data_IF_855051172549
#
_entry.id   IF_855051172549
#
_cell.length_a   1.000
_cell.length_b   1.000
_cell.length_c   1.000
_cell.angle_alpha   90.00
_cell.angle_beta   90.00
_cell.angle_gamma   90.00
#
_symmetry.space_group_name_H-M   'P 1'
#
loop_
_entity.id
_entity.type
_entity.pdbx_description
1 polymer ?
#
# COMPACT_ATOMS: atom_id res chain seq x y z
N UNK A 1 18.28 10.85 -17.18
CA UNK A 1 17.30 11.63 -17.01
C UNK A 1 16.67 11.24 -17.63
N UNK A 2 15.79 10.40 -17.45
CA UNK A 2 14.18 9.87 -18.61
C UNK A 2 12.96 10.84 -18.44
N UNK A 3 12.56 11.09 -19.80
CA UNK A 3 11.36 11.67 -19.99
C UNK A 3 9.66 11.23 -19.15
N UNK A 4 9.75 12.14 -18.16
CA UNK A 4 8.62 11.24 -17.82
C UNK A 4 7.26 12.39 -18.24
N UNK A 5 6.70 11.47 -19.24
CA UNK A 5 5.52 11.39 -20.04
C UNK A 5 4.08 12.02 -18.69
N UNK A 6 3.69 13.25 -18.90
CA UNK A 6 2.43 12.88 -18.20
C UNK A 6 1.39 12.28 -18.11
N UNK A 7 1.45 11.51 -17.28
CA UNK A 7 -0.12 10.49 -17.48
C UNK A 7 -1.14 11.31 -16.64
N UNK A 8 -2.15 11.50 -16.71
CA UNK A 8 -3.02 12.44 -16.13
C UNK A 8 -3.40 11.35 -14.75
N UNK A 9 -3.62 11.78 -14.13
CA UNK A 9 -4.14 11.51 -12.45
C UNK A 9 -5.59 10.43 -13.03
N UNK A 10 -5.63 9.34 -11.81
CA UNK A 10 -6.86 8.62 -12.17
C UNK A 10 -8.40 9.18 -11.59
N UNK A 11 -8.70 10.33 -11.20
CA UNK A 11 -10.08 10.76 -11.31
C UNK A 11 -10.06 11.83 -12.62
N UNK A 12 -9.20 11.96 -13.64
CA UNK A 12 -9.65 12.72 -15.03
C UNK A 12 -10.35 11.34 -15.83
N UNK A 13 -9.76 10.15 -15.33
CA UNK A 13 -10.01 8.63 -16.62
C UNK A 13 -11.31 8.40 -16.16
N UNK A 14 -11.85 8.45 -15.12
CA UNK A 14 -13.19 7.93 -14.98
C UNK A 14 -14.43 8.95 -15.58
N UNK A 15 -13.99 10.42 -16.03
CA UNK A 15 -15.19 11.29 -16.58
C UNK A 15 -15.20 10.74 -18.29
N UNK A 16 -16.55 11.12 -18.54
CA UNK A 16 -16.82 10.76 -19.60
C UNK A 16 -16.88 11.39 -20.91
N UNK A 17 -16.48 11.16 -21.94
CA UNK A 17 -16.10 11.93 -23.08
C UNK A 17 -16.48 13.17 -22.99
N UNK A 18 -17.94 13.47 -22.77
CA UNK A 18 -18.12 15.01 -22.62
C UNK A 18 -17.99 16.00 -21.62
N UNK A 19 -17.71 15.43 -20.65
CA UNK A 19 -16.97 15.95 -19.60
C UNK A 19 -15.53 16.21 -19.61
N UNK A 20 -14.85 15.64 -19.94
CA UNK A 20 -13.19 15.88 -21.00
C UNK A 20 -13.39 16.79 -21.57
N UNK A 21 -14.16 16.86 -22.95
CA UNK A 21 -14.59 17.90 -23.52
C UNK A 21 -15.10 19.47 -22.48
N UNK A 22 -15.98 19.39 -22.29
CA UNK A 22 -16.20 20.32 -20.95
C UNK A 22 -14.93 21.54 -20.34
N UNK A 23 -14.39 20.24 -19.69
CA UNK A 23 -13.13 20.52 -19.07
C UNK A 23 -11.82 21.58 -19.97
N UNK A 24 -12.14 20.46 -20.88
CA UNK A 24 -10.91 21.36 -21.71
C UNK A 24 -11.27 22.66 -22.55
N UNK A 25 -12.57 22.72 -22.74
CA UNK A 25 -12.89 24.45 -23.36
C UNK A 25 -13.03 25.31 -22.08
N UNK A 26 -12.76 24.43 -20.39
CA UNK A 26 -13.13 25.78 -19.66
C UNK A 26 -11.24 25.54 -19.43
N UNK A 27 -10.22 24.83 -19.30
CA UNK A 27 -8.87 25.40 -19.68
C UNK A 27 -8.33 26.65 -20.48
N UNK A 28 -9.40 25.92 -21.61
CA UNK A 28 -8.72 27.28 -23.01
C UNK A 28 -9.00 28.19 -22.54
N UNK A 29 -10.60 28.21 -22.32
CA UNK A 29 -11.57 29.71 -21.96
C UNK A 29 -10.39 30.51 -20.67
N UNK A 30 -9.72 30.04 -19.72
CA UNK A 30 -9.09 30.53 -18.61
C UNK A 30 -7.15 31.05 -19.24
N UNK A 31 -7.14 29.90 -20.42
CA UNK A 31 -5.96 30.74 -20.61
C UNK A 31 -5.82 32.12 -21.94
N UNK A 32 -7.02 31.98 -22.51
CA UNK A 32 -7.23 33.29 -23.10
C UNK A 32 -7.27 34.64 -23.04
N UNK A 33 -7.52 34.33 -21.41
CA UNK A 33 -7.95 35.50 -20.66
C UNK A 33 -7.00 36.34 -19.62
N UNK A 34 -6.00 35.78 -20.17
CA UNK A 34 -4.66 36.27 -19.28
C UNK A 34 -3.21 37.26 -19.95
N UNK A 35 -4.38 37.71 -21.32
CA UNK A 35 -3.72 38.28 -21.59
C UNK A 35 -4.21 40.15 -22.33
N UNK A 36 -4.31 41.40 -21.50
CA UNK A 36 -4.54 42.36 -21.43
C UNK A 36 -5.24 43.03 -19.96
N UNK A 37 -4.46 43.08 -19.19
CA UNK A 37 -5.03 44.40 -18.82
C UNK A 37 -3.75 45.93 -18.10
N UNK A 38 -4.28 46.93 -18.93
CA UNK A 38 -3.69 47.82 -18.94
C UNK A 38 -4.44 48.85 -17.83
N UNK A 39 -3.67 49.80 -16.85
CA UNK A 39 -4.10 49.99 -15.62
C UNK A 39 -4.96 51.43 -16.27
N UNK A 40 -6.14 51.68 -15.84
CA UNK A 40 -7.04 52.96 -15.92
C UNK A 40 -7.40 53.60 -14.52
N UNK A 41 -6.71 54.78 -14.60
CA UNK A 41 -6.91 55.85 -13.06
C UNK A 41 -8.37 56.01 -12.86
N UNK A 42 -8.74 56.11 -11.40
CA UNK A 42 -10.27 56.14 -10.53
C UNK A 42 -10.77 57.71 -11.16
N UNK A 43 -12.26 57.60 -11.37
CA UNK A 43 -12.72 58.63 -11.26
C UNK A 43 -13.75 58.99 -9.99
N UNK A 44 -13.94 60.58 -10.24
CA UNK A 44 -13.76 61.22 -8.78
C UNK A 44 -15.46 61.27 -7.91
N UNK A 45 -15.28 61.32 -6.71
CA UNK A 45 -16.30 60.75 -5.97
C UNK A 45 -17.37 62.19 -5.42
N UNK A 46 -18.54 61.79 -6.02
CA UNK A 46 -19.75 62.22 -5.61
C UNK A 46 -20.62 62.14 -4.54
N UNK A 47 -21.05 63.21 -3.74
CA UNK A 47 -21.29 63.35 -2.39
C UNK A 47 -22.61 62.58 -1.86
N UNK A 48 -23.07 62.18 -0.52
CA UNK A 48 -24.44 62.28 -0.33
C UNK A 48 -25.61 61.52 0.04
N UNK A 49 -25.55 60.98 0.93
CA UNK A 49 -27.23 60.15 1.10
C UNK A 49 -27.35 60.34 3.03
N UNK A 50 -27.68 60.77 3.51
CA UNK A 50 -27.59 60.88 4.82
C UNK A 50 -28.36 59.47 5.25
N UNK A 51 -28.51 58.75 5.95
CA UNK A 51 -28.82 57.82 6.77
C UNK A 51 -28.53 57.79 8.71
N UNK A 52 -29.57 58.25 9.17
CA UNK A 52 -29.45 58.33 10.76
C UNK A 52 -29.09 56.94 11.93
N UNK A 53 -28.24 57.30 12.93
CA UNK A 53 -28.11 56.54 13.78
C UNK A 53 -29.10 54.77 13.97
N UNK A 54 -28.18 54.12 14.38
CA UNK A 54 -29.15 52.57 14.58
C UNK A 54 -29.46 53.16 16.19
N UNK A 55 -30.56 52.51 16.42
CA UNK A 55 -30.79 52.50 17.93
C UNK A 55 -30.27 50.63 18.64
N UNK A 56 -30.15 51.49 19.76
CA UNK A 56 -29.42 50.67 21.09
C UNK A 56 -29.72 49.27 21.44
N UNK A 57 -29.02 48.06 21.97
CA UNK A 57 -29.48 46.94 21.59
C UNK A 57 -30.34 46.57 22.90
N UNK A 58 -31.42 46.19 22.57
CA UNK A 58 -32.28 45.59 23.82
C UNK A 58 -32.02 44.43 24.47
N UNK A 59 -31.73 44.35 26.03
CA UNK A 59 -31.41 43.24 26.56
C UNK A 59 -32.00 42.13 26.58
N UNK A 60 -31.73 41.17 26.13
CA UNK A 60 -32.33 40.24 26.30
C UNK A 60 -32.38 39.17 27.15
N UNK A 61 -32.83 38.88 28.28
CA UNK A 61 -33.04 38.45 29.78
C UNK A 61 -32.10 36.80 29.07
N UNK A 62 -31.53 36.73 29.89
CA UNK A 62 -30.94 35.74 30.56
C UNK A 62 -32.03 34.56 31.30
N UNK A 63 -32.28 33.50 30.86
CA UNK A 63 -32.48 32.19 31.44
C UNK A 63 -32.07 31.17 32.23
N UNK A 64 -31.52 31.86 32.98
CA UNK A 64 -30.92 30.22 34.25
C UNK A 64 -31.89 29.55 34.11
N UNK A 65 -31.49 28.21 33.80
CA UNK A 65 -32.13 26.79 34.49
C UNK A 65 -31.38 26.16 35.04
N UNK A 66 -31.58 26.36 36.19
CA UNK A 66 -31.06 25.13 37.64
C UNK A 66 -31.14 23.61 37.39
N UNK A 67 -29.36 22.99 37.00
CA UNK A 67 -29.38 21.47 37.15
C UNK A 67 -29.16 21.50 38.30
N UNK A 68 -29.89 20.51 39.19
CA UNK A 68 -30.14 19.90 40.05
C UNK A 68 -29.11 18.66 40.11
N UNK A 69 -28.39 18.25 41.48
CA UNK A 69 -27.00 17.74 41.26
C UNK A 69 -27.09 16.42 42.04
N UNK A 70 -28.18 15.59 40.97
CA UNK A 70 -28.69 14.24 41.93
C UNK A 70 -26.99 13.64 42.29
N UNK A 71 -27.18 13.27 43.76
CA UNK A 71 -25.72 12.52 44.32
C UNK A 71 -26.77 11.26 44.29
N UNK A 72 -26.28 9.97 43.74
CA UNK A 72 -25.87 8.79 44.36
C UNK A 72 -25.11 8.00 44.59
N UNK A 73 -24.65 7.64 45.87
CA UNK A 73 -24.06 7.32 46.12
C UNK A 73 -24.36 5.70 46.19
N UNK A 74 -23.53 4.92 45.51
CA UNK A 74 -23.84 3.29 45.76
C UNK A 74 -22.16 2.71 46.19
N UNK A 75 -22.16 2.38 47.53
CA UNK A 75 -21.20 1.24 48.05
C UNK A 75 -21.65 -0.11 47.89
N UNK A 76 -20.56 -0.79 47.32
CA UNK A 76 -20.62 -1.89 47.97
C UNK A 76 -19.27 -2.61 48.14
N UNK A 77 -18.67 -2.85 49.42
CA UNK A 77 -17.73 -3.53 49.48
C UNK A 77 -17.46 -5.21 48.98
N UNK A 78 -16.69 -5.57 48.49
CA UNK A 78 -16.24 -7.69 49.60
C UNK A 78 -15.03 -7.29 49.72
N UNK A 79 -14.29 -7.91 50.37
CA UNK A 79 -12.90 -8.09 50.70
C UNK A 79 -12.29 -9.40 50.43
N UNK A 80 -11.30 -9.89 50.77
CA UNK A 80 -10.43 -10.95 50.73
C UNK A 80 -9.92 -12.15 49.51
N UNK A 81 -8.85 -12.59 49.30
CA UNK A 81 -7.50 -12.37 50.29
C UNK A 81 -6.19 -13.39 49.63
N UNK A 82 -5.11 -12.31 49.94
CA UNK A 82 -3.97 -13.46 50.12
C UNK A 82 -3.66 -14.53 48.95
N UNK A 83 -2.54 -14.44 48.46
CA UNK A 83 -1.08 -14.80 48.58
C UNK A 83 -0.32 -14.33 47.82
N UNK A 84 1.11 -13.85 48.19
CA UNK A 84 2.63 -13.68 47.60
C UNK A 84 2.78 -15.16 47.70
N UNK A 85 4.37 -15.17 47.96
CA UNK A 85 5.32 -15.12 46.57
C UNK A 85 6.08 -16.18 46.60
N UNK A 86 6.53 -17.01 45.43
CA UNK A 86 7.98 -17.35 45.32
C UNK A 86 8.78 -17.29 44.30
N UNK A 87 10.03 -17.28 44.93
CA UNK A 87 11.35 -16.96 44.39
C UNK A 87 11.96 -17.70 42.98
N UNK A 88 12.69 -17.46 41.80
CA UNK A 88 13.62 -18.43 41.57
C UNK A 88 14.16 -18.39 39.79
N UNK A 89 14.75 -17.75 39.51
CA UNK A 89 15.92 -17.62 38.83
C UNK A 89 17.28 -18.76 39.27
N UNK A 90 18.15 -18.89 38.27
CA UNK A 90 18.41 -18.66 36.62
C UNK A 90 18.85 -20.49 36.68
N UNK A 91 19.44 -20.09 35.17
CA UNK A 91 20.57 -21.04 34.80
C UNK A 91 19.98 -21.88 33.65
N UNK A 92 20.21 -22.86 32.76
CA UNK A 92 21.95 -23.11 32.10
C UNK A 92 21.22 -22.82 30.19
N UNK A 93 22.14 -22.56 29.67
CA UNK A 93 22.77 -22.34 28.06
C UNK A 93 23.52 -24.00 28.30
N UNK A 94 23.15 -24.87 27.47
CA UNK A 94 24.69 -25.40 27.00
C UNK A 94 25.42 -25.12 25.17
N UNK A 95 26.31 -24.89 25.72
CA UNK A 95 27.41 -24.50 25.07
C UNK A 95 27.79 -26.18 24.35
N UNK A 96 27.57 -26.02 22.99
CA UNK A 96 28.23 -27.68 21.87
C UNK A 96 28.98 -27.30 20.72
N UNK A 97 30.10 -26.81 20.99
CA UNK A 97 31.46 -26.89 19.49
C UNK A 97 31.18 -28.65 19.68
N UNK A 98 31.96 -29.02 18.70
CA UNK A 98 32.56 -30.19 18.01
C UNK A 98 31.65 -31.32 17.84
N UNK A 99 31.70 -31.49 16.31
CA UNK A 99 32.36 -32.45 15.61
C UNK A 99 32.99 -32.60 13.86
N UNK A 100 34.24 -32.23 13.70
CA UNK A 100 34.52 -32.40 12.82
C UNK A 100 34.63 -33.86 11.88
N UNK A 101 34.83 -34.12 10.48
CA UNK A 101 35.07 -34.80 9.91
C UNK A 101 34.21 -36.38 10.25
N UNK A 102 33.63 -36.63 9.01
CA UNK A 102 33.38 -37.87 8.11
C UNK A 102 33.14 -37.49 6.50
N UNK A 103 34.22 -37.63 6.00
CA UNK A 103 34.73 -37.77 4.00
C UNK A 103 34.74 -39.44 4.40
N UNK A 104 33.61 -40.07 3.48
CA UNK A 104 33.25 -41.12 3.13
C UNK A 104 33.04 -41.41 1.56
N UNK A 105 34.18 -41.44 0.99
CA UNK A 105 34.43 -41.94 -0.70
C UNK A 105 33.46 -43.31 -0.89
N UNK A 106 32.71 -43.14 -1.40
CA UNK A 106 32.05 -44.78 -2.05
C UNK A 106 32.13 -43.85 -3.52
N UNK A 107 32.55 -44.61 -4.50
CA UNK A 107 32.06 -45.28 -5.67
C UNK A 107 31.70 -44.43 -6.82
N UNK A 108 32.31 -44.38 -7.89
CA UNK A 108 32.13 -44.32 -9.53
C UNK A 108 32.83 -45.64 -10.58
N UNK A 109 32.13 -46.56 -10.92
CA UNK A 109 32.29 -48.13 -11.55
C UNK A 109 33.22 -47.34 -12.96
N UNK A 110 34.54 -47.72 -13.73
CA UNK A 110 34.90 -47.80 -14.08
C UNK A 110 34.20 -48.33 -15.57
N UNK A 111 34.24 -47.99 -17.07
CA UNK A 111 34.02 -48.90 -18.39
C UNK A 111 35.23 -49.36 -18.51
N UNK A 112 35.54 -50.75 -18.59
CA UNK A 112 36.67 -51.65 -19.71
C UNK A 112 36.82 -50.65 -20.92
N UNK A 113 38.35 -50.75 -21.25
CA UNK A 113 39.08 -50.58 -22.34
C UNK A 113 38.83 -51.75 -23.07
N UNK A 114 38.14 -51.28 -24.53
CA UNK A 114 38.63 -52.07 -25.86
C UNK A 114 39.38 -51.68 -26.59
N UNK A 115 40.74 -52.47 -26.56
CA UNK A 115 41.99 -51.84 -27.58
C UNK A 115 41.51 -51.94 -29.29
N UNK A 116 42.31 -50.62 -29.22
CA UNK A 116 42.21 -50.73 -31.18
C UNK A 116 43.50 -50.14 -31.63
N UNK A 117 44.22 -50.43 -32.42
CA UNK A 117 45.43 -50.78 -33.28
C UNK A 117 45.74 -49.63 -33.74
N UNK A 118 47.10 -49.26 -33.43
CA UNK A 118 48.33 -48.61 -33.91
C UNK A 118 48.16 -47.80 -35.26
N UNK A 119 48.22 -46.56 -35.56
CA UNK A 119 48.19 -45.77 -36.80
C UNK A 119 49.30 -44.54 -36.31
N UNK A 120 50.12 -45.06 -36.32
CA UNK A 120 51.67 -44.12 -36.01
C UNK A 120 51.69 -42.63 -37.65
N UNK A 121 51.02 -41.37 -36.74
CA UNK A 121 51.08 -40.34 -37.46
C UNK A 121 52.05 -39.27 -36.03
N UNK A 122 53.13 -39.18 -36.25
CA UNK A 122 54.32 -38.02 -36.09
C UNK A 122 53.21 -36.59 -36.15
N UNK A 123 52.53 -36.45 -35.12
CA UNK A 123 51.73 -35.12 -35.26
C UNK A 123 52.45 -34.11 -33.90
N UNK A 124 54.15 -33.61 -34.49
CA UNK A 124 54.24 -32.87 -33.31
C UNK A 124 53.05 -32.31 -32.72
N UNK A 125 52.74 -32.28 -31.21
CA UNK A 125 52.24 -31.30 -30.49
C UNK A 125 53.03 -30.39 -30.28
N UNK A 126 52.66 -29.74 -31.10
CA UNK A 126 53.43 -28.22 -30.95
C UNK A 126 52.51 -27.96 -29.39
N UNK A 127 53.18 -27.56 -28.38
CA UNK A 127 53.34 -27.27 -27.58
C UNK A 127 53.04 -25.45 -27.34
N UNK A 128 51.29 -25.42 -27.62
CA UNK A 128 51.31 -23.55 -27.34
C UNK A 128 51.59 -23.76 -25.97
N UNK A 129 52.58 -22.50 -25.74
CA UNK A 129 52.58 -21.74 -24.61
C UNK A 129 50.98 -21.43 -24.06
N UNK A 130 50.09 -21.94 -22.98
CA UNK A 130 49.17 -21.22 -22.45
C UNK A 130 49.96 -20.03 -22.26
N UNK A 131 49.99 -18.67 -22.60
CA UNK A 131 50.38 -17.57 -22.00
C UNK A 131 49.32 -17.35 -20.81
N UNK A 132 49.71 -17.51 -19.66
CA UNK A 132 48.80 -17.41 -18.51
C UNK A 132 48.34 -15.66 -18.62
N UNK A 133 47.52 -15.23 -19.30
CA UNK A 133 46.91 -13.60 -19.01
C UNK A 133 47.24 -13.47 -17.65
N UNK A 134 48.34 -13.16 -16.78
CA UNK A 134 47.69 -12.23 -15.51
C UNK A 134 47.40 -11.22 -15.83
N UNK A 135 45.96 -10.79 -14.85
CA UNK A 135 45.25 -9.62 -15.14
C UNK A 135 45.83 -8.40 -14.58
N UNK A 136 46.07 -7.46 -15.63
CA UNK A 136 46.62 -6.43 -15.13
C UNK A 136 46.24 -5.69 -13.92
N UNK A 137 46.43 -6.20 -12.72
CA UNK A 137 45.46 -5.86 -11.23
C UNK A 137 45.92 -4.31 -11.13
N UNK A 138 46.72 -3.87 -11.79
CA UNK A 138 47.39 -2.57 -11.50
C UNK A 138 46.32 -1.57 -12.29
N UNK A 139 46.42 -1.97 -13.63
CA UNK A 139 44.97 -1.02 -14.65
C UNK A 139 43.60 -1.10 -14.38
N UNK A 140 43.51 -2.64 -13.62
CA UNK A 140 41.70 -2.51 -12.95
C UNK A 140 41.89 -1.75 -11.88
N UNK A 141 42.56 -1.93 -10.72
CA UNK A 141 42.32 -0.65 -9.84
C UNK A 141 42.64 0.60 -9.84
N UNK A 142 43.26 0.69 -10.79
CA UNK A 142 43.62 1.76 -11.06
C UNK A 142 42.06 2.40 -12.22
N UNK A 143 41.72 1.93 -12.61
CA UNK A 143 40.52 2.26 -13.65
C UNK A 143 39.15 2.47 -12.43
N UNK A 144 39.07 1.99 -11.79
CA UNK A 144 38.17 1.75 -10.43
C UNK A 144 38.47 2.94 -9.86
N UNK A 145 39.67 3.39 -9.47
CA UNK A 145 39.93 4.48 -9.12
C UNK A 145 40.02 5.97 -9.54
N UNK A 146 39.54 5.55 -10.86
CA UNK A 146 39.88 7.03 -12.07
C UNK A 146 41.44 7.43 -11.44
N UNK A 147 42.38 6.83 -11.78
CA UNK A 147 43.33 7.07 -11.61
C UNK A 147 44.27 6.85 -13.03
N UNK A 148 45.53 7.50 -12.48
CA UNK A 148 47.03 7.15 -13.88
C UNK A 148 47.37 5.83 -13.40
N UNK A 149 47.51 4.52 -14.11
CA UNK A 149 48.29 3.44 -14.12
C UNK A 149 49.85 3.96 -13.97
N UNK A 150 50.36 5.05 -14.38
CA UNK A 150 51.50 5.60 -14.10
C UNK A 150 52.16 6.20 -12.85
N UNK A 151 50.84 6.01 -12.00
CA UNK A 151 50.95 6.70 -10.85
C UNK A 151 52.18 6.06 -9.53
N UNK A 152 52.77 6.10 -8.81
CA UNK A 152 53.85 5.34 -7.60
C UNK A 152 52.54 4.22 -6.80
N UNK A 153 53.65 3.22 -6.59
CA UNK A 153 52.32 2.29 -5.50
C UNK A 153 51.88 3.25 -4.42
N UNK A 154 52.74 3.93 -3.95
CA UNK A 154 51.95 5.04 -2.61
C UNK A 154 50.91 5.77 -2.99
N UNK A 155 51.00 6.30 -4.06
CA UNK A 155 50.00 7.07 -4.70
C UNK A 155 48.94 6.26 -5.06
N UNK A 156 48.82 4.91 -5.49
CA UNK A 156 47.55 4.24 -5.23
C UNK A 156 47.07 3.60 -4.11
N UNK A 157 47.75 3.45 -3.40
CA UNK A 157 47.43 2.76 -1.82
C UNK A 157 46.85 3.91 -1.39
N UNK A 158 47.12 5.41 -1.64
CA UNK A 158 46.50 6.77 -0.65
C UNK A 158 45.41 6.73 -1.62
N UNK A 159 45.08 6.79 -2.73
CA UNK A 159 43.81 6.56 -3.83
C UNK A 159 43.32 5.64 -2.99
N UNK A 160 43.40 4.54 -2.65
CA UNK A 160 42.39 2.91 -2.48
C UNK A 160 41.85 3.82 -1.34
N UNK A 161 42.98 4.25 0.07
CA UNK A 161 42.56 4.52 1.03
C UNK A 161 41.83 5.83 1.04
N UNK A 162 41.74 6.92 0.26
CA UNK A 162 40.93 8.06 0.14
C UNK A 162 39.01 7.26 -0.37
N UNK A 163 39.32 6.88 -1.73
CA UNK A 163 37.99 5.50 -1.75
C UNK A 163 37.51 4.96 -0.44
N UNK A 164 38.31 4.17 0.10
CA UNK A 164 37.77 3.27 1.19
C UNK A 164 36.95 4.30 2.17
N UNK A 165 37.33 5.51 2.41
CA UNK A 165 37.32 6.36 3.53
C UNK A 165 35.38 7.06 2.65
N UNK A 166 35.46 7.67 1.44
CA UNK A 166 34.45 7.91 1.31
C UNK A 166 33.45 6.78 0.80
N UNK A 167 33.78 6.05 0.39
CA UNK A 167 32.60 4.79 0.75
C UNK A 167 32.19 4.28 2.17
N UNK A 168 32.74 4.65 3.13
CA UNK A 168 32.48 4.58 4.72
C UNK A 168 31.67 5.37 4.69
N UNK A 169 32.05 6.99 4.77
CA UNK A 169 31.29 7.96 4.42
C UNK A 169 29.79 7.43 4.19
N UNK A 170 29.36 7.16 2.49
CA UNK A 170 28.40 7.11 1.54
C UNK A 170 27.64 5.84 2.77
N UNK A 171 28.37 4.52 3.27
CA UNK A 171 27.55 3.71 3.84
C UNK A 171 26.77 4.57 5.27
N UNK A 172 27.51 5.11 5.66
CA UNK A 172 27.05 5.94 6.80
C UNK A 172 26.05 6.93 6.48
N UNK A 173 26.07 7.45 5.40
CA UNK A 173 25.24 8.63 4.91
C UNK A 173 23.94 7.60 4.22
N UNK A 174 23.86 6.78 3.99
CA UNK A 174 22.44 5.85 3.70
C UNK A 174 22.00 4.82 4.64
N UNK A 175 23.02 4.65 5.77
CA UNK A 175 22.52 4.12 7.07
C UNK A 175 21.72 5.44 7.95
N UNK A 176 22.35 6.42 8.02
CA UNK A 176 20.98 7.62 8.55
C UNK A 176 20.22 7.77 7.79
N UNK A 177 20.12 8.08 6.13
CA UNK A 177 18.96 7.84 5.50
C UNK A 177 18.14 7.60 5.52
N UNK A 178 18.48 5.90 6.05
CA UNK A 178 17.85 4.71 6.03
C UNK A 178 16.83 4.98 7.91
N UNK A 179 17.80 5.69 8.63
CA UNK A 179 16.90 6.02 9.61
C UNK A 179 16.36 6.71 10.14
N UNK A 180 16.21 7.78 8.77
CA UNK A 180 15.28 8.81 8.54
C UNK A 180 13.96 8.85 8.04
N UNK A 181 13.88 7.35 7.46
CA UNK A 181 12.43 6.97 6.78
C UNK A 181 12.04 6.47 7.97
N UNK A 182 10.73 6.65 7.41
CA UNK A 182 9.37 6.21 8.26
C UNK A 182 9.23 4.85 7.98
N UNK A 183 8.75 3.90 8.59
CA UNK A 183 8.32 2.62 8.02
C UNK A 183 7.68 2.36 7.22
N UNK A 184 7.51 1.58 6.35
CA UNK A 184 6.43 1.25 5.66
C UNK A 184 5.04 1.04 5.83
N UNK A 185 3.84 2.11 5.27
CA UNK A 185 2.50 2.27 6.01
C UNK A 185 1.79 2.09 4.62
N UNK A 186 0.40 1.26 4.76
CA UNK A 186 -0.64 1.42 4.13
C UNK A 186 -1.57 3.03 4.51
N UNK A 187 -2.47 3.44 3.78
CA UNK A 187 -3.25 4.47 4.00
C UNK A 187 -4.89 4.45 3.67
N UNK A 188 -5.33 4.81 4.25
CA UNK A 188 -7.11 4.57 4.01
C UNK A 188 -7.28 6.00 3.89
N UNK A 189 -8.11 6.36 2.52
CA UNK A 189 -8.65 7.00 1.96
C UNK A 189 -10.34 6.99 1.69
N UNK A 190 -10.70 7.75 2.34
CA UNK A 190 -12.26 7.95 2.83
C UNK A 190 -12.39 8.91 1.78
N UNK A 191 -13.67 9.03 0.64
CA UNK A 191 -14.58 9.50 0.03
C UNK A 191 -15.93 9.17 0.37
N UNK A 192 -16.33 10.44 0.53
CA UNK A 192 -17.64 10.74 0.69
C UNK A 192 -18.77 12.07 -0.58
N UNK A 193 -19.75 11.26 -0.72
CA UNK A 193 -20.64 11.48 -2.15
C UNK A 193 -22.00 11.50 -1.42
N UNK A 194 -22.85 12.96 -1.03
CA UNK A 194 -23.49 13.13 -0.69
C UNK A 194 -25.07 13.09 -2.10
N UNK A 195 -26.13 12.53 -1.68
CA UNK A 195 -27.09 11.78 -3.17
C UNK A 195 -27.83 13.76 -3.23
N UNK A 196 -28.25 14.07 -1.96
CA UNK A 196 -28.92 15.05 -1.07
C UNK A 196 -28.84 16.69 -1.94
N UNK A 197 -27.09 16.74 -1.18
CA UNK A 197 -26.19 18.21 -1.84
C UNK A 197 -25.38 18.48 -2.64
N UNK A 198 -25.86 17.44 -3.54
CA UNK A 198 -25.08 17.12 -4.97
C UNK A 198 -23.37 17.58 -5.22
N UNK A 199 -23.01 17.61 -3.53
CA UNK A 199 -21.64 18.19 -3.39
C UNK A 199 -20.67 16.76 -4.27
N UNK A 200 -19.61 17.38 -5.17
CA UNK A 200 -18.66 16.78 -5.52
C UNK A 200 -18.40 15.88 -4.36
N UNK A 201 -17.55 14.86 -4.38
CA UNK A 201 -17.10 13.83 -4.54
C UNK A 201 -15.65 14.64 -3.36
N UNK A 202 -15.32 13.92 -2.54
CA UNK A 202 -13.55 14.94 -2.29
C UNK A 202 -12.88 13.35 -0.93
N UNK A 203 -12.36 13.65 -0.98
CA UNK A 203 -11.15 12.72 -0.14
C UNK A 203 -10.74 13.34 1.06
N UNK A 204 -10.72 12.38 2.07
CA UNK A 204 -10.81 12.65 3.53
C UNK A 204 -9.66 11.71 3.97
N UNK A 205 -8.83 11.70 5.08
CA UNK A 205 -8.41 11.27 5.58
C UNK A 205 -8.51 10.46 6.84
N UNK A 206 -9.48 10.87 7.50
CA UNK A 206 -10.01 10.32 8.61
C UNK A 206 -11.28 9.46 8.12
N UNK A 207 -12.45 8.18 9.09
CA UNK A 207 -13.20 7.98 7.85
C UNK A 207 -14.49 9.07 8.56
N UNK A 208 -15.79 8.60 7.95
CA UNK A 208 -17.08 9.60 7.74
C UNK A 208 -17.42 8.85 9.26
N UNK A 209 -18.11 9.75 9.81
CA UNK A 209 -18.97 10.03 11.36
C UNK A 209 -20.14 9.74 10.42
N UNK A 210 -21.19 9.38 11.09
CA UNK A 210 -22.88 9.56 10.73
C UNK A 210 -23.30 10.71 11.88
N UNK A 211 -24.49 11.38 11.14
CA UNK A 211 -24.94 12.09 11.96
C UNK A 211 -26.79 12.20 12.06
N UNK A 212 -26.41 12.47 13.11
CA UNK A 212 -28.40 12.52 13.52
C UNK A 212 -29.23 13.38 12.77
N UNK A 213 -28.64 14.39 11.79
CA UNK A 213 -29.44 15.19 11.04
C UNK A 213 -29.25 14.58 9.48
N UNK A 214 -30.25 15.03 8.77
CA UNK A 214 -30.59 14.25 7.14
C UNK A 214 -31.37 13.43 7.25
N UNK A 215 -31.96 13.04 5.95
CA UNK A 215 -33.13 11.85 5.41
C UNK A 215 -32.26 11.00 5.97
N UNK A 216 -33.94 9.77 6.66
CA UNK A 216 -32.97 8.27 7.62
C UNK A 216 -32.09 8.55 8.79
N UNK A 217 -31.15 9.46 9.46
CA UNK A 217 -30.09 9.62 10.46
C UNK A 217 -28.84 9.30 9.65
N UNK A 218 -28.69 9.27 8.09
CA UNK A 218 -27.70 8.35 7.70
C UNK A 218 -27.09 9.74 6.75
N UNK A 219 -26.89 10.61 7.19
CA UNK A 219 -25.53 11.43 6.67
C UNK A 219 -24.40 11.57 7.17
N UNK A 220 -23.41 11.61 6.42
CA UNK A 220 -21.97 11.54 6.48
C UNK A 220 -21.78 12.82 6.74
N UNK A 221 -20.92 13.07 7.90
CA UNK A 221 -19.49 14.53 8.35
C UNK A 221 -18.75 13.37 7.76
N UNK A 222 -17.37 14.26 7.50
CA UNK A 222 -16.42 13.95 7.61
C UNK A 222 -15.24 15.25 8.12
N UNK A 223 -14.03 15.15 8.61
CA UNK A 223 -13.43 15.56 9.13
C UNK A 223 -12.15 15.61 7.87
N UNK A 224 -11.08 17.27 8.24
CA UNK A 224 -9.63 16.49 7.35
C UNK A 224 -9.71 16.71 5.71
N UNK A 225 -10.41 17.30 5.57
CA UNK A 225 -10.09 17.08 3.70
C UNK A 225 -8.28 16.86 3.27
N UNK A 226 -8.22 16.12 2.13
CA UNK A 226 -7.36 15.98 1.33
C UNK A 226 -7.19 17.12 0.34
N UNK A 227 -7.01 18.00 0.61
CA UNK A 227 -7.20 19.93 -0.44
C UNK A 227 -6.40 19.46 -1.43
N UNK A 228 -4.97 19.06 -1.65
CA UNK A 228 -4.04 18.53 -2.74
C UNK A 228 -3.67 17.14 -2.51
N UNK A 229 -3.77 16.50 -2.98
CA UNK A 229 -3.71 14.90 -3.10
C UNK A 229 -2.36 14.70 -3.94
N UNK A 230 -1.81 15.32 -4.88
CA UNK A 230 -0.22 14.98 -5.16
C UNK A 230 0.57 15.52 -4.07
N UNK A 231 0.28 16.87 -3.29
CA UNK A 231 1.13 17.15 -2.04
C UNK A 231 1.45 16.51 -1.36
N UNK A 232 -0.38 16.23 -0.66
CA UNK A 232 -0.28 14.57 -0.04
C UNK A 232 0.70 13.64 -0.03
N UNK A 233 0.54 12.90 -1.05
CA UNK A 233 1.66 12.15 -1.62
C UNK A 233 2.64 11.99 -1.59
N UNK A 234 3.75 13.61 -1.76
CA UNK A 234 4.74 14.02 -2.06
C UNK A 234 5.38 14.00 -0.66
N UNK A 235 4.22 14.29 1.22
CA UNK A 235 4.88 14.43 2.08
C UNK A 235 4.98 13.30 3.02
N UNK A 236 4.05 11.89 1.79
CA UNK A 236 4.08 11.09 2.95
C UNK A 236 4.47 9.80 1.85
N UNK A 237 6.02 9.62 1.52
CA UNK A 237 7.04 8.27 0.79
C UNK A 237 6.50 7.19 0.98
N UNK A 238 6.32 7.38 2.51
CA UNK A 238 6.28 5.83 3.48
C UNK A 238 4.73 5.10 2.71
N UNK A 239 4.45 5.75 2.24
CA UNK A 239 2.77 4.84 1.67
C UNK A 239 3.49 4.23 0.60
N UNK A 240 3.02 3.06 0.74
CA UNK A 240 3.48 1.79 -0.07
C UNK A 240 1.90 1.32 -1.07
N UNK A 241 0.67 1.67 -0.67
CA UNK A 241 -0.31 1.14 -1.11
C UNK A 241 -1.27 2.23 -0.53
N UNK A 242 -2.70 2.75 -1.32
CA UNK A 242 -4.17 2.84 -0.97
C UNK A 242 -4.88 2.19 -0.76
N UNK A 243 -5.71 2.31 0.11
CA UNK A 243 -7.32 1.63 0.35
C UNK A 243 -8.23 2.85 -0.06
N UNK A 244 -9.21 2.96 -1.15
CA UNK A 244 -10.32 3.84 -1.24
C UNK A 244 -11.58 3.23 -0.80
N UNK A 245 -12.13 4.04 0.08
CA UNK A 245 -13.04 3.69 0.29
C UNK A 245 -14.51 4.80 0.45
N UNK A 246 -15.19 4.20 -0.64
CA UNK A 246 -15.76 5.44 -0.73
C UNK A 246 -17.75 5.26 -0.50
N UNK A 247 -18.21 6.59 0.40
CA UNK A 247 -19.08 6.00 1.08
C UNK A 247 -20.35 7.44 0.01
N UNK A 248 -21.66 6.65 0.08
CA UNK A 248 -22.81 7.19 -0.22
C UNK A 248 -23.85 7.27 0.61
N UNK A 249 -24.45 8.69 1.22
CA UNK A 249 -25.00 9.32 2.23
C UNK A 249 -26.40 10.11 1.30
N UNK A 250 -27.73 10.20 2.55
CA UNK A 250 -28.71 10.34 2.03
C UNK A 250 -29.85 9.91 0.40
N UNK A 251 -28.91 9.02 0.21
CA UNK A 251 -29.92 7.99 -0.92
C UNK A 251 -31.13 7.55 -0.94
N UNK A 252 -31.74 7.24 -1.58
CA UNK A 252 -32.80 6.77 -0.79
C UNK A 252 -32.78 5.11 0.21
N UNK A 253 -33.99 5.27 1.07
CA UNK A 253 -34.29 4.81 1.86
C UNK A 253 -33.16 3.75 2.87
N UNK A 254 -32.32 3.68 3.59
CA UNK A 254 -31.55 2.72 3.76
C UNK A 254 -32.19 1.17 4.19
N UNK A 255 -33.66 1.44 4.79
CA UNK A 255 -34.31 0.55 5.17
C UNK A 255 -34.81 -0.43 4.13
N UNK A 256 -34.55 -0.31 3.17
CA UNK A 256 -34.54 -1.19 2.44
C UNK A 256 -34.00 -2.39 2.09
N UNK A 257 -32.65 -2.44 1.98
CA UNK A 257 -31.65 -2.90 2.60
C UNK A 257 -31.17 -3.72 3.72
N UNK A 258 -31.92 -2.77 5.18
CA UNK A 258 -31.79 -3.85 6.41
C UNK A 258 -33.17 -4.41 6.75
N UNK A 259 -34.28 -4.27 5.86
CA UNK A 259 -35.47 -5.39 5.65
C UNK A 259 -35.64 -6.85 6.23
N UNK A 260 -34.35 -7.03 6.46
CA UNK A 260 -34.12 -8.88 7.05
C UNK A 260 -33.56 -8.63 8.22
N UNK A 261 -33.59 -7.60 8.85
CA UNK A 261 -33.18 -7.75 10.88
C UNK A 261 -34.49 -6.96 11.15
N UNK A 262 -34.91 -7.75 11.91
CA UNK A 262 -35.87 -7.43 13.21
C UNK A 262 -35.69 -6.36 13.56
N UNK A 263 -36.52 -5.10 13.79
CA UNK A 263 -37.46 -4.43 15.66
C UNK A 263 -36.08 -4.32 16.51
N UNK A 264 -35.07 -3.87 16.20
CA UNK A 264 -33.99 -3.22 16.99
C UNK A 264 -33.61 -1.97 16.76
N UNK A 265 -33.96 -0.22 17.24
CA UNK A 265 -33.20 0.90 16.74
C UNK A 265 -32.11 0.32 16.17
N UNK A 266 -31.76 0.56 14.98
CA UNK A 266 -30.37 0.57 14.57
C UNK A 266 -29.77 1.42 14.26
N UNK A 267 -28.87 2.10 15.16
CA UNK A 267 -28.12 3.09 14.48
C UNK A 267 -27.53 2.67 13.22
N UNK A 268 -27.64 3.31 12.10
CA UNK A 268 -26.98 3.19 10.94
C UNK A 268 -25.67 3.40 11.47
N UNK A 269 -24.49 2.50 11.04
CA UNK A 269 -23.33 2.54 11.32
C UNK A 269 -22.70 3.15 9.49
N UNK A 270 -21.37 4.17 9.41
CA UNK A 270 -20.86 4.42 8.68
C UNK A 270 -20.46 3.61 7.43
N UNK A 271 -20.04 1.95 8.13
CA UNK A 271 -19.66 1.10 7.33
C UNK A 271 -21.30 0.34 6.43
N UNK A 272 -22.35 0.88 6.78
CA UNK A 272 -23.51 0.57 5.95
C UNK A 272 -23.67 1.15 5.08
N UNK A 273 -23.08 2.24 4.69
CA UNK A 273 -23.01 3.08 3.73
C UNK A 273 -21.83 3.29 2.77
N UNK A 274 -20.72 2.49 3.27
CA UNK A 274 -19.83 2.27 2.51
C UNK A 274 -20.40 1.63 0.60
N UNK A 275 -20.15 1.86 -0.61
CA UNK A 275 -20.71 1.69 -1.54
C UNK A 275 -19.24 0.74 -2.37
N UNK A 276 -18.26 0.72 -2.16
CA UNK A 276 -17.02 0.54 -3.39
C UNK A 276 -15.85 0.68 -1.64
N UNK A 277 -15.17 -0.12 -2.16
CA UNK A 277 -13.68 -0.11 -1.40
C UNK A 277 -12.62 -1.24 -2.48
N UNK A 278 -11.58 -0.34 -2.74
CA UNK A 278 -10.60 -0.78 -3.73
C UNK A 278 -9.50 -0.20 -3.09
N UNK A 279 -7.97 -1.36 -3.39
CA UNK A 279 -6.84 -1.29 -3.25
C UNK A 279 -5.81 -0.68 -4.13
N UNK A 280 -4.99 0.50 -4.41
CA UNK A 280 -4.00 0.85 -5.39
C UNK A 280 -2.76 0.88 -4.98
N UNK A 281 -2.22 -0.30 -5.04
CA UNK A 281 -0.59 -0.04 -5.02
C UNK A 281 0.33 0.85 -5.64
N UNK A 282 0.99 1.58 -4.89
CA UNK A 282 2.44 2.57 -5.14
C UNK A 282 3.40 2.64 -5.22
N UNK A 283 3.94 1.51 -4.36
CA UNK A 283 5.06 0.87 -3.76
C UNK A 283 5.80 0.04 -5.88
N UNK A 284 6.88 0.34 -6.44
CA UNK A 284 6.88 -0.79 -7.48
C UNK A 284 7.46 -1.90 -6.43
N UNK A 285 7.94 -1.73 -5.25
CA UNK A 285 8.50 -3.05 -5.08
C UNK A 285 7.34 -3.88 -4.12
N UNK A 286 6.43 -3.53 -3.86
CA UNK A 286 5.43 -4.27 -3.78
C UNK A 286 4.42 -4.45 -4.84
N UNK A 287 4.53 -3.97 -6.00
CA UNK A 287 3.66 -4.55 -7.51
C UNK A 287 4.33 -5.95 -8.02
N UNK A 288 5.67 -5.93 -7.74
CA UNK A 288 6.84 -7.17 -8.47
C UNK A 288 6.84 -7.93 -7.19
N UNK A 289 6.71 -7.72 -5.68
CA UNK A 289 6.40 -8.58 -5.02
C UNK A 289 4.80 -9.22 -5.15
N UNK A 290 3.60 -8.51 -5.36
CA UNK A 290 2.20 -8.95 -5.16
C UNK A 290 2.42 -9.86 -6.26
N UNK A 291 2.76 -9.48 -7.62
CA UNK A 291 2.76 -10.45 -8.93
C UNK A 291 4.09 -11.53 -9.33
N UNK A 292 4.95 -11.15 -8.10
CA UNK A 292 5.89 -12.75 -7.86
C UNK A 292 4.65 -13.79 -6.96
N UNK A 293 3.96 -13.25 -6.19
CA UNK A 293 3.07 -13.89 -5.21
C UNK A 293 1.97 -14.84 -6.53
N UNK A 294 1.15 -13.96 -7.28
CA UNK A 294 0.14 -14.16 -7.89
C UNK A 294 0.52 -15.19 -8.96
N UNK A 295 2.10 -15.32 -9.91
CA UNK A 295 2.64 -16.38 -10.45
C UNK A 295 3.16 -17.33 -9.79
N UNK A 296 3.56 -17.32 -8.05
CA UNK A 296 3.44 -18.62 -7.32
C UNK A 296 2.23 -19.30 -6.64
N UNK A 297 1.32 -18.29 -6.34
CA UNK A 297 0.27 -19.27 -5.45
C UNK A 297 -1.57 -18.94 -6.01
N UNK A 298 -1.52 -18.42 -7.17
CA UNK A 298 -2.34 -17.72 -7.89
C UNK A 298 -2.67 -18.65 -9.05
N UNK A 299 -1.95 -19.20 -9.31
CA UNK A 299 -1.75 -19.81 -10.69
C UNK A 299 -3.32 -20.85 -10.78
N UNK A 300 -3.79 -20.19 -12.17
CA UNK A 300 -5.06 -20.95 -12.72
C UNK A 300 -6.42 -20.34 -12.17
N UNK A 301 -6.33 -19.78 -11.34
CA UNK A 301 -7.86 -18.66 -11.06
C UNK A 301 -7.63 -17.23 -11.31
N UNK A 302 -9.08 -16.45 -11.20
CA UNK A 302 -8.81 -15.41 -11.83
C UNK A 302 -8.59 -14.25 -10.28
N UNK A 303 -7.42 -13.66 -10.66
CA UNK A 303 -6.60 -12.90 -9.89
C UNK A 303 -6.78 -11.21 -10.23
N UNK A 304 -6.52 -10.34 -9.33
CA UNK A 304 -5.91 -8.95 -10.21
C UNK A 304 -4.53 -8.85 -10.91
N UNK A 305 -4.71 -8.13 -12.09
CA UNK A 305 -3.63 -7.87 -12.25
C UNK A 305 -2.26 -6.80 -11.97
N UNK A 306 -1.31 -7.32 -11.00
CA UNK A 306 -0.96 -6.43 -10.01
C UNK A 306 0.26 -5.69 -10.73
N UNK A 307 0.54 -5.99 -12.06
CA UNK A 307 1.10 -4.78 -13.07
C UNK A 307 0.73 -3.88 -13.20
N UNK A 308 -0.04 -3.98 -13.82
CA UNK A 308 -1.48 -3.18 -14.42
C UNK A 308 -1.40 -2.15 -13.34
N UNK A 309 -1.73 -0.73 -13.69
CA UNK A 309 -1.88 0.29 -12.71
C UNK A 309 -3.60 0.42 -12.46
N UNK A 310 -3.92 -0.76 -12.34
CA UNK A 310 -5.61 -0.83 -11.78
C UNK A 310 -5.56 -1.79 -10.32
N UNK A 311 -6.66 -0.73 -10.05
CA UNK A 311 -7.04 -0.79 -8.41
C UNK A 311 -7.84 -2.37 -8.59
N UNK A 312 -7.52 -3.02 -7.33
CA UNK A 312 -7.94 -3.87 -6.71
C UNK A 312 -9.02 -3.69 -6.10
N UNK A 313 -10.41 -4.29 -6.51
CA UNK A 313 -11.49 -4.45 -6.02
C UNK A 313 -11.86 -5.22 -4.75
N UNK A 314 -12.85 -4.59 -3.89
CA UNK A 314 -13.42 -5.59 -2.85
C UNK A 314 -14.81 -6.35 -3.73
N UNK A 315 -14.88 -7.65 -3.19
CA UNK A 315 -14.51 -8.39 -2.02
C UNK A 315 -13.30 -9.03 -2.80
N UNK A 316 -12.02 -9.44 -1.61
CA UNK A 316 -10.68 -9.99 -2.45
C UNK A 316 -10.74 -11.57 -1.79
N UNK A 317 -11.52 -12.23 -3.26
CA UNK A 317 -12.27 -13.55 -2.92
C UNK A 317 -11.19 -14.50 -3.27
N UNK A 318 -10.41 -14.11 -4.38
CA UNK A 318 -9.20 -14.37 -4.68
C UNK A 318 -8.04 -15.13 -4.02
N UNK A 319 -7.73 -14.50 -2.54
CA UNK A 319 -7.61 -14.71 -1.74
C UNK A 319 -7.74 -15.48 -0.54
N UNK A 320 -8.91 -15.80 -0.84
CA UNK A 320 -9.81 -16.52 0.18
C UNK A 320 -9.44 -18.07 -0.40
N UNK A 321 -9.56 -18.26 -1.85
CA UNK A 321 -9.58 -18.94 -2.78
C UNK A 321 -8.43 -20.01 -2.66
N UNK A 322 -7.16 -18.80 -2.27
CA UNK A 322 -5.59 -19.64 -2.37
C UNK A 322 -4.96 -19.46 -0.77
N UNK A 323 -5.78 -19.12 0.04
CA UNK A 323 -5.06 -18.73 1.54
C UNK A 323 -4.30 -19.85 1.70
N UNK A 324 -3.98 -21.25 1.60
CA UNK A 324 -2.73 -21.87 2.22
C UNK A 324 -1.81 -21.45 1.04
N UNK A 325 -2.32 -21.69 -0.07
CA UNK A 325 -1.11 -21.49 -1.46
C UNK A 325 -0.44 -20.25 -1.00
N UNK A 326 -0.84 -19.13 -0.51
CA UNK A 326 -0.57 -17.95 -0.32
C UNK A 326 -0.03 -17.80 0.47
N UNK A 327 -0.32 -18.77 2.14
CA UNK A 327 0.61 -18.66 3.11
C UNK A 327 1.51 -19.62 3.08
N UNK A 328 1.74 -20.69 2.32
CA UNK A 328 2.85 -21.52 1.62
C UNK A 328 3.89 -20.75 0.92
N UNK A 329 3.68 -19.73 0.14
CA UNK A 329 4.74 -19.20 -1.13
C UNK A 329 4.82 -17.80 0.20
N UNK A 330 4.13 -17.41 0.66
CA UNK A 330 4.65 -16.71 1.78
C UNK A 330 5.68 -17.02 3.11
N UNK A 331 5.78 -17.97 3.54
CA UNK A 331 6.79 -18.72 3.94
C UNK A 331 8.08 -19.39 3.43
N UNK A 332 7.49 -19.66 1.69
CA UNK A 332 9.09 -20.72 0.97
C UNK A 332 9.71 -19.62 0.71
N UNK A 333 8.90 -18.46 0.26
CA UNK A 333 9.80 -17.37 -0.71
C UNK A 333 10.25 -16.20 0.33
N UNK A 334 11.39 -16.01 0.21
CA UNK A 334 12.31 -14.72 0.73
C UNK A 334 11.19 -13.42 0.26
N UNK A 335 9.84 -12.83 0.74
CA UNK A 335 8.65 -11.85 0.16
C UNK A 335 9.55 -10.65 1.52
N UNK A 336 9.73 -9.25 0.19
CA UNK A 336 10.16 -7.80 1.74
C UNK A 336 9.12 -7.83 2.67
N UNK A 337 9.48 -7.09 3.73
CA UNK A 337 8.29 -7.14 4.38
C UNK A 337 7.50 -6.09 4.61
N UNK A 338 7.57 -5.22 3.51
CA UNK A 338 6.25 -4.86 2.90
C UNK A 338 5.04 -5.77 2.76
N UNK A 339 5.51 -6.85 2.01
CA UNK A 339 4.06 -8.21 1.87
C UNK A 339 3.00 -8.48 3.16
N UNK A 340 3.51 -8.54 4.32
CA UNK A 340 3.15 -8.79 5.26
C UNK A 340 2.28 -7.36 5.73
N UNK A 341 2.28 -5.84 5.33
CA UNK A 341 1.25 -4.68 5.01
C UNK A 341 -0.01 -5.25 4.95
N UNK A 342 0.74 -5.56 3.37
CA UNK A 342 -1.00 -5.86 2.41
C UNK A 342 -1.65 -7.54 2.38
N UNK A 343 -0.72 -8.69 3.12
CA UNK A 343 -1.50 -9.98 3.65
C UNK A 343 -2.05 -9.28 5.24
N UNK A 344 -1.69 -8.26 6.29
CA UNK A 344 -2.63 -7.95 7.38
C UNK A 344 -3.31 -7.19 7.01
N UNK A 345 -3.48 -6.07 6.41
CA UNK A 345 -5.05 -5.32 5.94
C UNK A 345 -5.63 -6.22 5.27
N UNK A 346 -5.78 -7.14 4.05
CA UNK A 346 -6.92 -8.32 3.43
C UNK A 346 -6.99 -9.08 4.49
N UNK A 347 -6.63 -9.80 5.42
CA UNK A 347 -7.08 -10.99 6.58
C UNK A 347 -7.59 -9.96 7.43
N UNK A 348 -7.36 -8.81 8.59
CA UNK A 348 -7.67 -8.03 9.22
C UNK A 348 -8.96 -7.26 8.66
N UNK A 349 -9.51 -7.17 7.05
CA UNK A 349 -10.31 -6.63 6.39
C UNK A 349 -11.51 -7.58 6.45
N UNK A 350 -11.40 -9.01 6.55
CA UNK A 350 -12.10 -9.97 5.40
C UNK A 350 -12.36 -11.16 6.95
N UNK A 351 -11.66 -11.07 7.85
CA UNK A 351 -11.32 -11.94 9.18
C UNK A 351 -12.89 -12.20 9.29
N UNK A 352 -13.90 -11.28 9.70
CA UNK A 352 -15.32 -11.88 10.27
C UNK A 352 -16.07 -12.13 8.64
N UNK A 353 -15.87 -12.18 7.47
CA UNK A 353 -16.62 -12.30 6.79
C UNK A 353 -15.99 -13.68 6.02
N UNK A 354 -14.86 -13.84 6.25
CA UNK A 354 -14.20 -15.33 6.34
C UNK A 354 -14.65 -16.21 7.28
N UNK A 355 -14.51 -15.98 8.25
CA UNK A 355 -14.94 -16.68 9.41
C UNK A 355 -16.49 -17.24 9.47
N UNK A 356 -17.66 -16.42 8.88
CA UNK A 356 -18.78 -16.54 8.73
C UNK A 356 -19.25 -17.39 7.66
N UNK A 357 -18.18 -17.28 6.59
CA UNK A 357 -18.29 -18.47 5.68
C UNK A 357 -17.78 -19.68 6.06
N UNK A 358 -16.01 -19.85 6.55
CA UNK A 358 -15.68 -21.27 7.04
C UNK A 358 -16.96 -21.80 8.00
N UNK A 359 -17.24 -20.93 9.12
CA UNK A 359 -18.78 -21.75 9.55
C UNK A 359 -19.97 -22.53 8.94
N UNK A 360 -19.91 -21.50 7.53
CA UNK A 360 -21.10 -21.70 7.52
C UNK A 360 -20.51 -23.59 6.09
N UNK A 361 -19.33 -23.17 5.82
CA UNK A 361 -18.90 -24.70 5.04
C UNK A 361 -18.65 -25.71 5.53
N UNK A 362 -18.44 -25.41 7.25
CA UNK A 362 -17.71 -26.68 8.05
C UNK A 362 -19.25 -27.21 8.61
N UNK A 363 -20.39 -26.67 8.35
CA UNK A 363 -21.62 -27.03 8.99
C UNK A 363 -22.25 -27.72 7.26
N UNK A 364 -21.71 -27.69 6.31
CA UNK A 364 -22.14 -28.10 5.10
C UNK A 364 -23.41 -27.10 4.60
N UNK A 365 -23.52 -25.73 4.80
CA UNK A 365 -24.36 -24.92 4.39
C UNK A 365 -23.82 -23.72 3.93
N UNK A 366 -24.86 -23.22 2.70
CA UNK A 366 -24.09 -21.73 2.25
C UNK A 366 -25.93 -20.80 2.20
N UNK A 367 -25.19 -19.44 2.16
CA UNK A 367 -26.12 -18.15 1.99
C UNK A 367 -25.89 -17.60 0.22
N UNK A 368 -27.00 -17.46 -0.07
CA UNK A 368 -27.04 -16.88 -1.40
C UNK A 368 -25.73 -16.04 -1.40
N UNK A 369 -25.77 -15.27 -0.32
CA UNK A 369 -24.76 -14.00 -0.68
C UNK A 369 -23.40 -14.42 -0.43
N UNK A 370 -22.76 -15.60 0.12
CA UNK A 370 -21.70 -16.01 -0.20
C UNK A 370 -21.49 -17.09 -0.99
N UNK A 371 -22.19 -17.31 -2.02
CA UNK A 371 -22.17 -18.16 -3.20
C UNK A 371 -20.60 -17.78 -3.86
N UNK A 372 -20.17 -17.01 -4.12
CA UNK A 372 -18.94 -16.23 -5.31
C UNK A 372 -17.79 -17.09 -4.24
N UNK A 373 -18.11 -17.69 -3.25
CA UNK A 373 -16.95 -18.29 -2.42
C UNK A 373 -17.17 -20.13 -2.52
N UNK A 374 -17.68 -20.72 -3.26
CA UNK A 374 -17.25 -21.73 -3.61
C UNK A 374 -16.78 -22.08 -5.48
N UNK A 375 -17.18 -20.68 -5.78
CA UNK A 375 -16.69 -21.22 -7.42
C UNK A 375 -15.31 -20.11 -7.03
N UNK A 376 -14.62 -20.86 -8.13
CA UNK A 376 -13.33 -20.53 -8.80
C UNK A 376 -13.92 -20.20 -9.74
N UNK A 377 -13.57 -18.83 -9.88
CA UNK A 377 -13.32 -18.12 -11.40
C UNK A 377 -12.19 -18.62 -11.72
N UNK A 378 -12.39 -19.51 -13.09
CA UNK A 378 -11.26 -19.47 -13.81
C UNK A 378 -10.73 -18.39 -14.82
N UNK A 379 -9.48 -17.55 -14.84
CA UNK A 379 -9.44 -17.03 -16.43
C UNK A 379 -9.09 -18.26 -17.12
N UNK A 380 -9.52 -18.40 -18.32
CA UNK A 380 -9.35 -18.68 -19.68
C UNK A 380 -8.37 -18.04 -20.21
N UNK A 381 -7.26 -17.71 -20.17
CA UNK A 381 -6.52 -16.80 -20.89
C UNK A 381 -5.62 -17.41 -22.08
N UNK A 382 -6.19 -18.49 -22.88
CA UNK A 382 -6.21 -19.21 -23.88
C UNK A 382 -6.83 -19.96 -24.83
N UNK A 383 -8.35 -19.32 -24.72
CA UNK A 383 -9.56 -19.72 -25.66
C UNK A 383 -10.24 -18.36 -26.75
N UNK A 384 -9.85 -17.31 -25.96
CA UNK A 384 -10.46 -15.79 -26.68
C UNK A 384 -9.24 -15.54 -27.50
N UNK A 385 -7.79 -15.85 -27.60
CA UNK A 385 -6.63 -15.36 -28.32
C UNK A 385 -6.68 -16.05 -29.95
N UNK A 386 -7.47 -17.44 -29.48
CA UNK A 386 -7.70 -18.34 -30.83
C UNK A 386 -8.56 -17.91 -31.70
N UNK A 387 -9.38 -16.99 -31.67
CA UNK A 387 -10.90 -17.01 -31.90
C UNK A 387 -10.91 -15.32 -32.90
N UNK A 388 -9.60 -14.40 -32.73
CA UNK A 388 -9.76 -13.46 -33.36
C UNK A 388 -9.21 -13.12 -34.13
#
# INVERSE_FOLDING_TARGET
MDDIRDVPPYWERSKTPKQQRSYQRKKESTRTSSQSYRPQSPPPTQGRGRRGPPPPPTQRKERRVDYDRGRNDNENDTDHDDNEPFAGSPSSVPDQSDLASQYSDEDSPHPEEKGYVESDRDYEAVYRPIMKMQPDWRGEICGMLDISPGLSDAEIVAASRRAAKVLKQAEHWRSEAKALQKPPRYQIIHSVSCHRSGRRERLFRNPPQVVNYGPYSAHLRTDEPIEDFPVFMAENKEIVFLVYKDYRCCDRNPTQQLKGKSGETTEVDASSLLIREEISIIAPGLKSAMDRLGRAALSGISHPDFLADKPISYPYIWWFHRRNEIDMAMSDLSFPPIMNLMRDYVCERMDKEWTSVDQLLDNNKITAQYMDYLFVSHTSRSFLDSLI
#
